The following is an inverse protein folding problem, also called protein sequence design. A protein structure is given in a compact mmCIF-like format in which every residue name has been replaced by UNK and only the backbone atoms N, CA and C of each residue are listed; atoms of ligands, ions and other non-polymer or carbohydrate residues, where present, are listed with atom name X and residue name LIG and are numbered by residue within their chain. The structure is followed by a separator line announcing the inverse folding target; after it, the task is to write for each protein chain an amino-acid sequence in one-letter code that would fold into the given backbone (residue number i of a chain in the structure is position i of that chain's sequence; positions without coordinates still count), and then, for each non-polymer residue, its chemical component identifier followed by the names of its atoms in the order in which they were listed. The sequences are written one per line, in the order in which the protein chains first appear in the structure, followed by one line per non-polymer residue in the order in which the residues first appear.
data_IF_968049502653
#
_entry.id   IF_968049502653
#
_cell.length_a   1.000
_cell.length_b   1.000
_cell.length_c   1.000
_cell.angle_alpha   90.00
_cell.angle_beta   90.00
_cell.angle_gamma   90.00
#
_symmetry.space_group_name_H-M   'P 1'
#
loop_
_entity.id
_entity.type
_entity.pdbx_description
1 polymer ?
#
# COMPACT_ATOMS: atom_id res chain seq x y z
N UNK A 1 6.48 32.26 4.82
CA UNK A 1 6.25 33.79 4.13
C UNK A 1 5.86 34.51 4.46
N UNK A 2 6.20 36.17 4.78
CA UNK A 2 5.56 37.00 4.62
C UNK A 2 6.47 38.25 5.95
N UNK A 3 6.99 39.09 5.14
CA UNK A 3 7.71 40.18 6.08
C UNK A 3 6.72 40.92 6.95
N UNK A 4 7.22 41.63 8.10
CA UNK A 4 6.71 42.68 8.88
C UNK A 4 8.03 43.65 8.79
N UNK A 5 8.06 44.88 7.83
CA UNK A 5 8.53 45.74 7.98
C UNK A 5 8.18 46.88 8.81
N UNK A 6 8.93 47.37 9.56
CA UNK A 6 8.52 48.82 10.39
C UNK A 6 9.38 49.57 10.80
N UNK A 7 10.41 50.27 9.89
CA UNK A 7 10.09 51.67 10.06
C UNK A 7 10.98 52.81 11.64
N UNK A 8 12.05 53.01 11.34
CA UNK A 8 12.92 53.34 12.22
C UNK A 8 12.51 54.73 11.92
N UNK A 9 12.00 55.35 12.83
CA UNK A 9 11.55 56.96 13.34
C UNK A 9 13.19 57.65 13.60
N UNK A 10 13.26 58.48 12.78
CA UNK A 10 14.21 59.18 13.10
C UNK A 10 13.44 60.45 14.28
N UNK A 11 14.30 60.63 14.70
CA UNK A 11 13.94 61.95 15.91
C UNK A 11 14.97 63.04 15.53
N UNK A 12 14.47 64.19 15.67
CA UNK A 12 15.66 65.69 14.77
C UNK A 12 16.52 66.09 15.77
N UNK A 13 17.72 66.34 15.07
CA UNK A 13 18.88 66.82 15.49
C UNK A 13 18.33 68.16 15.94
N UNK A 14 18.33 68.83 16.84
CA UNK A 14 18.38 70.64 17.50
C UNK A 14 19.57 70.40 18.14
N UNK A 15 20.58 71.45 17.02
CA UNK A 15 21.66 71.78 18.13
C UNK A 15 22.21 73.29 18.60
N UNK A 16 22.24 72.82 19.50
CA UNK A 16 22.48 73.98 20.74
C UNK A 16 24.00 74.09 20.89
N UNK A 17 24.77 74.62 20.38
CA UNK A 17 26.31 75.39 20.63
C UNK A 17 26.16 76.28 21.91
N UNK A 18 26.80 75.91 23.10
CA UNK A 18 27.70 76.95 23.99
C UNK A 18 29.25 76.41 24.30
N UNK A 19 29.44 76.90 23.37
CA UNK A 19 31.24 76.88 23.98
C UNK A 19 31.45 77.35 25.73
N UNK A 20 32.00 76.55 26.30
CA UNK A 20 32.91 76.80 27.29
C UNK A 20 33.86 76.40 27.54
N UNK A 21 35.48 76.12 26.91
CA UNK A 21 36.03 75.50 27.09
C UNK A 21 36.94 75.85 28.45
N UNK A 22 37.48 75.33 28.93
CA UNK A 22 38.64 75.61 30.19
C UNK A 22 39.58 74.60 30.15
N UNK A 23 40.74 74.96 29.32
CA UNK A 23 42.34 74.36 29.43
C UNK A 23 42.35 74.63 31.13
N UNK A 24 42.94 73.29 31.66
CA UNK A 24 44.24 73.85 32.50
C UNK A 24 43.26 74.77 33.89
N UNK A 25 42.59 74.23 34.45
CA UNK A 25 42.75 74.39 35.98
C UNK A 25 42.84 72.98 36.87
N UNK A 26 43.96 73.19 38.05
CA UNK A 26 43.81 72.34 39.11
C UNK A 26 43.03 71.33 39.33
N UNK A 27 43.46 70.12 39.44
CA UNK A 27 42.32 68.44 40.49
C UNK A 27 41.71 69.25 41.37
N UNK A 28 40.35 69.21 40.89
CA UNK A 28 39.52 69.72 41.72
C UNK A 28 39.09 67.94 42.40
N UNK A 29 40.09 67.90 43.12
CA UNK A 29 39.67 66.55 44.39
C UNK A 29 38.35 67.26 44.98
N UNK A 30 37.85 66.09 44.42
CA UNK A 30 36.05 66.23 45.57
C UNK A 30 36.50 66.99 46.54
N UNK A 31 35.70 67.75 47.60
CA UNK A 31 35.74 67.67 48.93
C UNK A 31 36.05 66.78 49.65
N UNK A 32 37.00 67.04 50.81
CA UNK A 32 37.15 65.85 51.33
C UNK A 32 36.23 64.72 52.29
N UNK A 33 36.34 63.31 51.95
CA UNK A 33 34.65 62.39 52.12
C UNK A 33 33.94 62.04 50.77
N UNK A 34 34.10 62.81 50.09
CA UNK A 34 33.41 62.52 48.50
C UNK A 34 34.10 62.13 47.38
N UNK A 35 33.95 61.21 46.89
CA UNK A 35 34.89 60.47 45.82
C UNK A 35 33.88 60.59 44.24
N UNK A 36 34.72 60.93 43.69
CA UNK A 36 34.34 61.35 41.93
C UNK A 36 33.97 60.52 40.61
N UNK A 37 32.88 60.64 40.53
CA UNK A 37 31.85 59.49 40.42
C UNK A 37 31.75 59.45 38.36
N UNK A 38 32.99 60.44 37.92
CA UNK A 38 32.82 60.77 36.29
C UNK A 38 32.14 62.27 35.88
N UNK A 39 32.86 62.69 37.42
CA UNK A 39 32.86 64.61 36.90
C UNK A 39 31.54 65.03 38.10
N UNK A 40 31.02 64.17 38.58
CA UNK A 40 30.20 64.51 39.90
C UNK A 40 30.63 63.94 41.05
N UNK A 41 30.95 64.91 42.43
CA UNK A 41 31.50 64.76 43.68
C UNK A 41 30.37 63.72 44.30
N UNK A 42 30.57 62.64 44.77
CA UNK A 42 29.52 62.25 45.49
C UNK A 42 30.01 61.66 46.89
N UNK A 43 29.18 61.44 47.87
CA UNK A 43 29.52 60.74 48.90
C UNK A 43 28.91 59.50 48.95
N UNK A 44 30.16 58.50 49.21
CA UNK A 44 29.49 57.05 48.64
C UNK A 44 29.39 56.75 50.34
N UNK A 45 29.56 57.21 51.59
CA UNK A 45 28.99 56.57 52.43
C UNK A 45 27.36 56.97 53.03
N UNK A 46 26.95 57.63 52.10
CA UNK A 46 25.31 58.15 52.06
C UNK A 46 24.67 58.24 51.01
N UNK A 47 24.91 58.12 49.63
CA UNK A 47 24.80 58.05 48.67
C UNK A 47 23.40 56.52 48.24
N UNK A 48 22.49 56.45 48.26
CA UNK A 48 21.45 55.42 47.91
C UNK A 48 21.66 54.94 46.41
N UNK A 49 22.42 55.53 45.25
CA UNK A 49 22.83 55.56 43.91
C UNK A 49 24.22 54.90 43.96
N UNK A 50 25.31 55.64 44.50
CA UNK A 50 26.57 55.40 44.67
C UNK A 50 27.20 54.69 46.14
N UNK A 51 26.42 53.89 46.84
CA UNK A 51 27.19 53.41 47.80
C UNK A 51 28.09 52.51 47.82
N UNK A 52 29.49 52.92 48.48
CA UNK A 52 30.60 51.89 48.89
C UNK A 52 31.49 52.29 47.24
N UNK A 53 30.64 52.41 46.23
CA UNK A 53 30.60 52.72 44.94
C UNK A 53 30.52 53.47 43.94
N UNK A 54 31.24 54.24 43.05
CA UNK A 54 30.32 55.13 41.87
C UNK A 54 29.25 53.86 41.04
N UNK A 55 27.74 54.25 40.74
CA UNK A 55 26.86 53.68 40.69
C UNK A 55 26.35 51.90 40.94
N UNK A 56 27.01 52.16 42.42
CA UNK A 56 26.53 51.03 43.37
C UNK A 56 25.45 51.36 44.06
N UNK A 57 24.01 51.61 43.59
CA UNK A 57 22.87 51.71 43.98
C UNK A 57 22.26 50.42 44.94
N UNK A 58 21.59 51.36 46.37
CA UNK A 58 21.31 50.31 47.01
C UNK A 58 19.79 49.54 46.00
N UNK A 59 19.48 48.27 46.79
CA UNK A 59 18.32 47.98 46.63
C UNK A 59 17.00 48.30 46.80
N UNK A 60 15.81 48.44 46.44
CA UNK A 60 14.66 49.48 46.69
C UNK A 60 14.51 49.47 48.13
N UNK A 61 14.31 50.36 48.63
CA UNK A 61 13.85 50.60 50.18
C UNK A 61 15.13 50.45 51.25
N UNK A 62 16.40 50.44 50.61
CA UNK A 62 17.47 50.08 51.63
C UNK A 62 18.16 51.50 51.59
N UNK A 63 18.85 51.64 52.87
CA UNK A 63 19.65 52.98 52.97
C UNK A 63 20.97 52.60 52.91
N UNK A 64 22.04 53.78 52.13
CA UNK A 64 23.40 54.02 52.37
C UNK A 64 24.12 54.00 54.04
N UNK A 65 24.10 53.33 54.57
CA UNK A 65 25.08 53.32 55.89
C UNK A 65 26.48 52.86 55.97
N UNK A 66 27.53 54.32 56.28
CA UNK A 66 28.47 53.98 55.91
C UNK A 66 29.56 53.11 54.71
N UNK A 67 29.04 53.17 53.93
CA UNK A 67 29.19 52.55 52.14
C UNK A 67 28.56 51.54 51.89
N UNK A 68 27.92 50.92 52.91
CA UNK A 68 27.15 49.61 53.42
C UNK A 68 25.58 49.83 52.50
N UNK A 69 24.80 49.26 51.43
CA UNK A 69 23.86 49.02 51.79
C UNK A 69 23.61 48.47 52.98
N UNK A 70 22.22 48.67 53.22
CA UNK A 70 21.55 48.00 54.45
C UNK A 70 19.89 47.95 53.91
N UNK A 71 19.24 46.86 54.81
CA UNK A 71 18.05 47.42 54.85
C UNK A 71 17.27 47.76 56.25
N UNK A 72 16.27 48.71 56.11
CA UNK A 72 15.63 49.13 57.74
C UNK A 72 15.66 47.89 58.32
N UNK A 73 15.37 48.28 59.41
CA UNK A 73 15.74 47.14 60.72
C UNK A 73 14.41 46.51 61.16
N UNK A 74 14.68 45.11 60.38
CA UNK A 74 13.51 44.03 60.42
C UNK A 74 13.09 43.74 59.33
N UNK A 75 14.12 44.04 57.93
CA UNK A 75 13.63 43.69 56.48
C UNK A 75 15.11 43.33 56.25
N UNK A 76 15.01 41.76 55.46
CA UNK A 76 16.11 41.51 55.00
C UNK A 76 15.77 42.10 53.23
N UNK A 77 17.09 41.85 52.65
CA UNK A 77 17.39 41.82 51.20
C UNK A 77 17.27 40.59 50.41
N UNK A 78 15.97 41.08 49.60
CA UNK A 78 15.29 39.60 49.03
C UNK A 78 15.20 40.15 47.00
N UNK A 79 16.26 39.68 46.08
CA UNK A 79 15.98 40.23 44.73
C UNK A 79 16.00 42.09 44.47
N UNK A 80 17.08 42.48 45.47
CA UNK A 80 16.91 43.36 44.77
C UNK A 80 15.98 44.52 45.43
N UNK A 81 15.63 44.12 46.40
CA UNK A 81 14.46 45.09 47.38
C UNK A 81 14.34 44.77 48.94
N UNK A 82 14.21 45.47 49.98
CA UNK A 82 14.27 45.40 50.99
C UNK A 82 12.64 44.69 51.66
N UNK A 83 12.19 43.27 52.16
CA UNK A 83 11.25 42.89 52.38
C UNK A 83 11.20 42.76 53.99
N UNK A 84 9.81 42.88 54.41
CA UNK A 84 9.70 42.63 55.97
C UNK A 84 9.27 40.71 55.78
N UNK A 85 10.56 39.96 56.16
CA UNK A 85 10.13 38.39 56.67
C UNK A 85 9.06 38.84 57.59
N UNK A 86 8.87 38.99 58.01
CA UNK A 86 7.28 38.54 58.74
C UNK A 86 5.91 38.95 58.64
N UNK A 87 5.98 39.91 57.37
CA UNK A 87 4.55 39.76 57.07
C UNK A 87 4.36 39.72 55.05
N UNK A 88 5.52 39.50 54.78
CA UNK A 88 5.64 39.59 53.19
C UNK A 88 5.36 38.04 52.93
N UNK A 89 4.54 37.80 52.10
CA UNK A 89 3.74 36.50 52.09
C UNK A 89 4.48 35.49 51.03
N UNK A 90 5.09 36.91 49.71
CA UNK A 90 6.01 36.06 49.06
C UNK A 90 7.84 35.29 49.47
N UNK A 91 7.83 36.10 50.89
CA UNK A 91 9.33 35.99 51.07
C UNK A 91 9.32 36.09 53.14
N UNK A 92 8.59 34.75 53.36
CA UNK A 92 8.07 34.76 54.60
C UNK A 92 9.14 33.68 55.51
N UNK A 93 9.57 34.50 56.56
CA UNK A 93 10.94 33.95 57.36
C UNK A 93 12.33 34.48 56.60
N UNK A 94 12.25 34.40 55.31
CA UNK A 94 13.49 34.01 54.09
C UNK A 94 12.48 34.27 52.66
N UNK A 95 13.82 34.67 51.73
CA UNK A 95 13.68 35.30 50.49
C UNK A 95 13.59 34.02 49.59
N UNK A 96 12.20 34.09 49.36
CA UNK A 96 11.72 33.30 48.21
C UNK A 96 10.34 32.28 48.49
N UNK A 97 10.43 31.93 50.19
CA UNK A 97 9.60 31.21 50.51
C UNK A 97 8.10 31.99 50.67
N UNK A 98 7.73 31.82 49.80
CA UNK A 98 6.12 31.95 49.80
C UNK A 98 5.34 31.36 50.45
N UNK A 99 3.91 31.88 50.60
CA UNK A 99 2.75 31.21 51.48
C UNK A 99 1.79 30.56 50.49
N UNK A 100 1.60 31.39 49.35
CA UNK A 100 0.99 30.75 48.40
C UNK A 100 -0.82 31.13 49.08
N UNK A 101 -1.47 30.16 49.04
CA UNK A 101 -2.99 30.02 50.04
C UNK A 101 -2.95 29.87 51.40
N UNK A 102 -1.39 31.31 51.53
CA UNK A 102 -1.77 31.11 53.07
C UNK A 102 -1.28 33.04 53.29
N UNK A 103 -1.15 33.51 54.31
CA UNK A 103 -0.79 34.70 54.72
C UNK A 103 0.79 34.38 55.34
N UNK A 104 1.57 35.64 55.58
CA UNK A 104 3.06 35.12 56.29
C UNK A 104 2.57 35.92 58.17
N UNK A 105 2.54 35.22 58.70
CA UNK A 105 2.45 36.24 60.61
C UNK A 105 3.66 35.51 61.03
N UNK A 106 4.12 36.69 61.51
CA UNK A 106 5.71 36.18 62.16
C UNK A 106 6.53 35.70 61.79
N UNK A 107 6.92 35.53 60.26
CA UNK A 107 7.65 34.68 59.74
C UNK A 107 7.69 33.17 59.44
N UNK A 108 6.22 32.74 59.64
CA UNK A 108 5.36 31.46 59.46
C UNK A 108 4.49 31.61 58.81
N UNK A 109 4.02 30.94 57.57
CA UNK A 109 2.73 30.85 56.45
C UNK A 109 1.72 30.22 57.55
N UNK A 110 0.66 30.99 57.71
CA UNK A 110 -0.63 30.66 58.35
C UNK A 110 -1.49 30.49 57.08
N UNK A 111 -1.40 28.89 57.02
CA UNK A 111 -2.57 28.08 55.50
C UNK A 111 -4.22 28.98 55.95
N UNK A 112 -4.94 29.33 54.52
CA UNK A 112 -6.36 29.53 54.89
C UNK A 112 -7.27 27.87 54.81
N UNK A 113 -7.71 28.06 55.08
CA UNK A 113 -8.85 27.00 55.16
C UNK A 113 -8.67 26.17 54.31
N UNK A 114 -8.62 24.90 53.99
CA UNK A 114 -8.51 24.03 52.71
C UNK A 114 -7.65 23.85 52.45
N UNK A 115 -6.43 24.84 52.52
CA UNK A 115 -4.95 24.47 51.86
C UNK A 115 -4.41 23.71 53.32
N UNK A 116 -3.54 23.02 52.62
CA UNK A 116 -2.12 22.33 53.82
C UNK A 116 -0.65 23.48 53.23
N UNK A 117 -0.46 23.32 54.57
CA UNK A 117 0.99 23.53 54.76
C UNK A 117 2.20 21.80 54.37
N UNK A 118 2.83 22.58 53.04
CA UNK A 118 3.90 21.57 52.93
C UNK A 118 5.47 22.21 52.93
N UNK A 119 5.95 21.77 54.52
CA UNK A 119 7.43 22.07 54.85
C UNK A 119 8.07 22.21 53.37
N UNK A 120 9.02 23.30 53.22
CA UNK A 120 10.21 23.16 51.82
C UNK A 120 9.28 23.43 50.90
N UNK A 121 8.13 23.24 50.26
CA UNK A 121 7.47 23.81 49.22
C UNK A 121 7.42 25.17 48.78
N UNK A 122 7.51 25.29 47.16
CA UNK A 122 7.24 26.79 46.93
C UNK A 122 6.14 27.05 45.96
N UNK A 123 4.97 27.38 46.38
CA UNK A 123 4.42 27.77 47.91
C UNK A 123 4.72 26.88 48.91
N UNK A 124 4.46 27.20 50.35
CA UNK A 124 4.03 26.29 50.98
C UNK A 124 2.93 26.50 51.53
N UNK A 125 1.93 26.75 51.07
CA UNK A 125 0.16 26.83 51.56
C UNK A 125 0.00 26.28 49.87
N UNK A 126 -0.81 24.91 49.96
CA UNK A 126 -1.27 24.47 48.98
C UNK A 126 -2.34 23.57 48.78
N UNK A 127 -3.12 23.77 47.64
CA UNK A 127 -4.36 23.16 47.50
C UNK A 127 -3.74 21.43 47.53
N UNK A 128 -3.86 20.37 48.13
CA UNK A 128 -3.88 19.16 47.86
C UNK A 128 -4.85 18.48 46.70
N UNK A 129 -6.05 19.14 46.50
CA UNK A 129 -7.27 18.63 45.92
C UNK A 129 -7.18 18.50 44.31
N UNK A 130 -6.01 20.32 44.07
CA UNK A 130 -5.67 20.17 42.45
C UNK A 130 -4.47 20.87 42.76
N UNK A 131 -3.99 20.69 43.28
CA UNK A 131 -2.48 21.17 43.04
C UNK A 131 -1.51 19.87 42.13
N UNK A 132 -1.49 20.17 40.80
CA UNK A 132 -0.63 18.84 40.62
C UNK A 132 1.12 18.61 40.68
N UNK A 133 1.33 19.32 41.46
CA UNK A 133 2.39 19.06 41.89
C UNK A 133 2.68 18.67 43.79
N UNK A 134 1.23 18.80 44.38
CA UNK A 134 0.72 18.35 45.78
C UNK A 134 -0.20 17.41 45.67
N UNK A 135 -0.31 16.86 44.80
CA UNK A 135 -1.82 16.13 44.69
C UNK A 135 -2.04 15.30 45.78
N UNK A 136 -3.00 15.50 46.62
CA UNK A 136 -3.14 14.39 47.80
C UNK A 136 -2.30 14.43 49.15
N UNK A 137 -1.03 14.52 48.70
CA UNK A 137 -0.09 14.98 49.89
C UNK A 137 1.02 15.81 48.87
N UNK A 138 1.94 16.40 50.20
CA UNK A 138 2.69 16.91 49.49
C UNK A 138 4.21 16.30 49.53
N UNK A 139 4.32 16.90 47.85
CA UNK A 139 5.60 16.73 46.69
C UNK A 139 5.07 15.49 46.38
N UNK A 140 3.86 14.67 46.15
CA UNK A 140 3.03 14.00 45.03
C UNK A 140 2.71 15.02 43.93
N UNK A 141 3.73 14.63 42.69
CA UNK A 141 3.17 15.65 41.44
C UNK A 141 2.93 14.14 40.54
N UNK A 142 1.83 15.18 39.98
CA UNK A 142 0.85 14.52 39.19
C UNK A 142 1.66 14.45 37.63
N UNK A 143 2.11 12.87 37.12
CA UNK A 143 2.84 12.93 36.05
C UNK A 143 2.25 12.19 34.39
N UNK A 144 2.97 11.75 33.44
CA UNK A 144 2.45 10.78 32.86
C UNK A 144 2.05 9.26 33.11
N UNK A 145 1.12 9.00 33.30
CA UNK A 145 -0.39 9.09 32.00
C UNK A 145 -1.51 9.68 32.74
N UNK A 146 -1.44 10.41 34.12
CA UNK A 146 -2.51 10.63 34.76
C UNK A 146 -2.23 11.92 35.54
N UNK A 147 -1.90 12.97 34.71
CA UNK A 147 -1.31 14.37 34.46
C UNK A 147 -2.31 15.76 35.67
N UNK A 148 -4.01 15.24 35.62
CA UNK A 148 -4.57 16.12 36.30
C UNK A 148 -4.78 15.49 38.25
N UNK A 149 -4.68 16.35 38.69
CA UNK A 149 -5.19 16.66 40.15
C UNK A 149 -6.52 16.55 40.57
N UNK A 150 -7.51 15.70 40.80
CA UNK A 150 -9.05 15.88 40.88
C UNK A 150 -9.14 14.95 42.19
N UNK A 151 -9.73 15.91 43.48
CA UNK A 151 -10.28 15.78 44.80
C UNK A 151 -9.24 14.67 45.64
N UNK A 152 -7.47 15.36 45.51
CA UNK A 152 -6.40 14.79 45.55
C UNK A 152 -6.33 13.44 45.20
N UNK A 153 -6.69 13.37 43.69
CA UNK A 153 -5.71 11.66 42.85
C UNK A 153 -5.57 12.56 42.17
N UNK A 154 -4.28 12.05 41.47
CA UNK A 154 -3.62 12.55 40.27
C UNK A 154 -4.98 10.95 39.33
N UNK A 155 -5.56 11.99 38.08
CA UNK A 155 -6.63 11.07 37.19
C UNK A 155 -5.97 11.38 35.49
N UNK A 156 -6.65 10.88 34.94
CA UNK A 156 -6.52 10.83 33.57
C UNK A 156 -7.09 11.90 32.93
N UNK A 157 -6.39 12.79 31.84
CA UNK A 157 -7.03 13.79 31.16
C UNK A 157 -8.23 12.86 30.53
N UNK A 158 -9.57 13.62 30.71
CA UNK A 158 -10.58 13.07 29.59
C UNK A 158 -9.95 12.59 28.15
N UNK A 159 -10.78 12.05 27.28
CA UNK A 159 -11.84 10.88 27.77
C UNK A 159 -11.40 9.33 28.41
N UNK A 160 -9.56 9.61 29.21
CA UNK A 160 -9.14 8.13 29.21
C UNK A 160 -9.41 8.01 30.80
N UNK A 161 -9.74 6.79 30.87
CA UNK A 161 -9.96 6.02 32.05
C UNK A 161 -8.87 5.28 32.87
N UNK A 162 -8.26 5.04 34.18
CA UNK A 162 -7.63 4.97 35.14
C UNK A 162 -7.91 3.40 35.05
N UNK A 163 -7.06 2.25 34.64
CA UNK A 163 -6.80 1.04 34.77
C UNK A 163 -5.25 0.60 35.20
N UNK A 164 -5.82 0.55 36.63
CA UNK A 164 -4.44 0.31 37.32
C UNK A 164 -3.78 2.01 37.21
N UNK A 165 -2.27 1.47 36.79
CA UNK A 165 -1.22 2.30 36.92
C UNK A 165 -1.03 3.44 35.47
N UNK A 166 -2.00 2.71 34.67
CA UNK A 166 -1.87 3.53 33.57
C UNK A 166 -3.51 4.10 32.84
N UNK A 167 -3.61 5.29 31.87
CA UNK A 167 -4.61 5.88 31.27
C UNK A 167 -5.39 5.06 30.33
N UNK A 168 -5.93 4.78 30.01
CA UNK A 168 -6.66 3.75 28.29
C UNK A 168 -7.81 4.77 28.55
N UNK A 169 -7.91 4.74 27.22
CA UNK A 169 -9.16 5.04 26.04
C UNK A 169 -10.06 4.12 26.03
N UNK A 170 -11.19 4.01 26.89
CA UNK A 170 -11.55 3.08 26.89
C UNK A 170 -13.01 2.23 25.99
N UNK A 171 -13.23 3.68 25.28
CA UNK A 171 -13.50 3.78 23.84
C UNK A 171 -13.08 2.94 22.42
N UNK A 172 -11.74 2.50 23.20
CA UNK A 172 -11.00 2.32 21.08
C UNK A 172 -9.73 1.30 21.81
N UNK A 173 -9.39 0.91 22.94
CA UNK A 173 -8.82 0.40 23.51
C UNK A 173 -9.31 -1.36 23.72
N UNK A 174 -9.39 -2.20 22.13
CA UNK A 174 -9.28 -3.45 22.61
C UNK A 174 -9.10 -4.68 23.69
N UNK A 175 -8.10 -3.92 24.63
CA UNK A 175 -7.43 -4.63 26.28
C UNK A 175 -8.54 -4.14 26.87
N UNK A 176 -9.03 -2.79 26.89
CA UNK A 176 -9.95 -2.20 28.02
C UNK A 176 -11.38 -1.98 27.56
N UNK A 177 -11.91 -1.97 26.52
CA UNK A 177 -13.07 -1.76 26.07
C UNK A 177 -14.20 -1.95 27.13
N UNK A 178 -14.89 -0.74 27.09
CA UNK A 178 -15.80 -0.24 28.07
C UNK A 178 -15.73 -0.15 29.60
N UNK A 179 -14.53 -0.97 29.86
CA UNK A 179 -13.93 -1.04 30.83
C UNK A 179 -12.56 -1.59 30.89
N UNK A 180 -12.01 -1.23 32.22
CA UNK A 180 -10.13 -1.67 32.59
C UNK A 180 -10.51 -3.48 32.83
N UNK A 181 -9.59 -4.01 31.77
CA UNK A 181 -9.17 -5.46 31.83
C UNK A 181 -10.33 -5.81 30.36
N UNK A 182 -11.24 -5.01 29.63
CA UNK A 182 -12.31 -5.82 29.30
C UNK A 182 -11.23 -6.01 27.78
N UNK A 183 -10.94 -7.45 27.66
CA UNK A 183 -10.91 -7.83 26.25
C UNK A 183 -11.63 -8.31 25.50
N UNK A 184 -11.93 -7.81 24.46
CA UNK A 184 -12.43 -8.45 23.19
C UNK A 184 -12.50 -9.60 23.20
N UNK A 185 -13.81 -10.53 22.95
CA UNK A 185 -13.80 -11.55 23.18
C UNK A 185 -13.43 -12.84 21.66
N UNK A 186 -14.05 -11.94 20.77
CA UNK A 186 -13.81 -12.68 19.49
C UNK A 186 -12.73 -12.45 18.90
N UNK A 187 -11.97 -13.23 18.09
CA UNK A 187 -10.68 -12.66 16.97
C UNK A 187 -11.10 -11.61 16.10
N UNK A 188 -10.89 -10.72 15.80
CA UNK A 188 -10.44 -9.87 14.85
C UNK A 188 -11.52 -8.96 15.10
N UNK A 189 -12.42 -9.08 16.50
CA UNK A 189 -12.84 -7.87 17.13
C UNK A 189 -12.23 -6.59 17.15
N UNK A 190 -13.20 -5.50 17.44
CA UNK A 190 -12.28 -4.18 17.81
C UNK A 190 -13.37 -3.58 18.60
N UNK A 191 -12.44 -3.01 19.90
CA UNK A 191 -13.28 -1.80 20.60
C UNK A 191 -14.20 -0.48 19.90
N UNK A 192 -14.92 -0.56 19.72
CA UNK A 192 -15.34 0.64 19.21
C UNK A 192 -16.94 1.57 20.02
N UNK A 193 -16.63 2.86 20.15
CA UNK A 193 -17.86 2.98 21.09
C UNK A 193 -17.59 2.75 22.55
N UNK A 194 -16.51 2.00 22.82
CA UNK A 194 -16.95 1.30 24.65
C UNK A 194 -17.63 0.38 24.25
N UNK A 195 -17.44 -0.99 23.18
CA UNK A 195 -18.51 -2.03 22.92
C UNK A 195 -17.58 -2.72 21.83
N UNK A 196 -17.19 -3.75 22.00
CA UNK A 196 -16.85 -4.95 21.45
C UNK A 196 -17.45 -5.28 20.35
N UNK A 197 -16.92 -4.93 19.20
CA UNK A 197 -17.78 -5.66 17.78
C UNK A 197 -17.15 -5.78 16.80
N UNK A 198 -17.87 -6.82 15.60
CA UNK A 198 -17.04 -6.75 14.64
C UNK A 198 -16.76 -5.53 13.94
N UNK A 199 -15.75 -4.98 13.15
CA UNK A 199 -15.67 -4.29 12.15
C UNK A 199 -16.36 -4.19 11.17
N UNK A 200 -16.71 -3.68 10.28
CA UNK A 200 -17.48 -3.21 9.27
C UNK A 200 -16.78 -3.84 7.98
N UNK A 201 -15.57 -4.16 7.97
CA UNK A 201 -14.89 -5.16 7.10
C UNK A 201 -14.98 -6.66 7.02
N UNK A 202 -15.22 -7.05 8.21
CA UNK A 202 -15.41 -8.29 8.92
C UNK A 202 -16.74 -8.57 9.68
N UNK A 203 -17.99 -7.88 9.11
CA UNK A 203 -19.50 -7.65 10.12
C UNK A 203 -20.03 -9.03 10.39
N UNK A 204 -19.44 -10.33 10.19
CA UNK A 204 -20.09 -11.62 10.47
C UNK A 204 -19.12 -12.11 11.66
N UNK A 205 -20.43 -12.66 12.46
CA UNK A 205 -19.52 -13.55 13.61
C UNK A 205 -19.98 -15.00 13.43
N UNK A 206 -18.69 -15.57 13.02
CA UNK A 206 -18.78 -17.36 12.87
C UNK A 206 -17.91 -17.73 14.62
N UNK A 207 -18.76 -19.09 14.75
CA UNK A 207 -18.73 -19.86 15.59
C UNK A 207 -17.29 -20.96 14.74
N UNK A 208 -16.22 -20.92 15.31
CA UNK A 208 -15.43 -21.85 15.10
C UNK A 208 -15.47 -22.57 15.91
N UNK A 209 -15.71 -24.51 16.27
CA UNK A 209 -15.77 -25.30 16.70
C UNK A 209 -14.35 -25.29 17.28
N UNK A 210 -14.22 -25.41 18.85
CA UNK A 210 -13.05 -25.16 19.73
C UNK A 210 -12.11 -23.89 19.11
N UNK A 211 -11.97 -23.18 18.75
CA UNK A 211 -11.89 -22.02 18.89
C UNK A 211 -12.59 -20.65 19.15
N UNK A 212 -12.31 -20.10 19.40
CA UNK A 212 -13.10 -18.36 20.26
C UNK A 212 -13.69 -17.94 18.61
N UNK A 213 -14.53 -17.47 19.11
CA UNK A 213 -15.87 -16.91 17.45
C UNK A 213 -14.48 -15.88 16.88
N UNK A 214 -14.86 -15.80 15.84
CA UNK A 214 -14.37 -14.65 15.14
C UNK A 214 -15.30 -14.12 14.11
N UNK A 215 -14.81 -12.88 13.87
CA UNK A 215 -15.37 -11.72 13.15
C UNK A 215 -14.57 -12.12 11.53
N UNK A 216 -15.79 -12.06 10.75
CA UNK A 216 -15.60 -12.76 9.32
C UNK A 216 -16.07 -12.29 8.38
N UNK A 217 -15.90 -12.11 6.89
CA UNK A 217 -16.61 -11.71 5.79
C UNK A 217 -17.23 -12.79 5.11
N UNK A 218 -18.04 -13.19 5.61
CA UNK A 218 -19.25 -14.30 4.34
C UNK A 218 -19.50 -13.94 3.29
N UNK A 219 -19.22 -12.50 2.77
CA UNK A 219 -19.11 -12.25 1.06
C UNK A 219 -18.26 -12.32 0.84
N UNK A 220 -17.15 -12.79 1.03
CA UNK A 220 -15.62 -12.75 0.39
C UNK A 220 -15.11 -13.46 1.23
N UNK A 221 -14.90 -14.11 2.21
CA UNK A 221 -13.72 -14.99 2.82
C UNK A 221 -14.23 -16.47 2.33
N UNK A 222 -13.36 -16.89 1.46
CA UNK A 222 -13.31 -18.41 0.98
C UNK A 222 -13.38 -19.10 1.88
N UNK A 223 -13.21 -19.43 3.00
CA UNK A 223 -13.53 -20.07 4.28
C UNK A 223 -14.79 -20.46 4.27
N UNK A 224 -15.14 -18.87 4.46
CA UNK A 224 -17.04 -18.92 5.22
C UNK A 224 -17.49 -18.43 4.33
N UNK A 225 -18.02 -18.82 2.87
CA UNK A 225 -18.69 -17.83 1.95
C UNK A 225 -19.94 -18.27 1.93
N UNK A 226 -20.94 -17.23 2.47
CA UNK A 226 -22.30 -17.20 2.51
C UNK A 226 -22.51 -17.83 4.16
N UNK A 227 -22.28 -18.84 4.55
CA UNK A 227 -22.19 -19.18 5.67
C UNK A 227 -20.50 -19.82 6.73
N UNK A 228 -20.79 -19.93 7.78
CA UNK A 228 -19.47 -20.16 8.83
C UNK A 228 -19.27 -21.64 8.12
N UNK A 229 -17.80 -21.69 8.36
CA UNK A 229 -17.25 -23.00 7.62
C UNK A 229 -17.38 -23.61 6.35
N UNK A 230 -18.21 -22.80 5.44
CA UNK A 230 -18.76 -23.06 3.93
C UNK A 230 -17.51 -22.20 3.10
N UNK A 231 -16.28 -23.49 3.26
CA UNK A 231 -15.37 -23.14 2.67
C UNK A 231 -15.60 -23.41 0.86
N UNK A 232 -15.29 -22.61 0.28
CA UNK A 232 -15.44 -22.65 -1.36
C UNK A 232 -14.22 -23.74 -1.95
N UNK A 233 -14.84 -24.68 -3.30
CA UNK A 233 -14.06 -25.58 -3.29
C UNK A 233 -12.90 -25.07 -4.49
N UNK A 234 -11.98 -26.10 -4.79
CA UNK A 234 -10.25 -25.16 -5.51
C UNK A 234 -10.56 -24.74 -6.80
N UNK A 235 -9.82 -23.57 -6.85
CA UNK A 235 -10.11 -22.81 -8.06
C UNK A 235 -11.60 -21.84 -8.20
N UNK A 236 -12.10 -21.45 -6.88
CA UNK A 236 -13.81 -21.24 -7.32
C UNK A 236 -12.83 -19.69 -6.36
N UNK A 237 -13.84 -18.38 -6.43
CA UNK A 237 -13.56 -17.44 -5.59
C UNK A 237 -15.18 -17.28 -4.57
N UNK A 238 -15.32 -16.40 -3.60
CA UNK A 238 -16.24 -16.38 -3.38
C UNK A 238 -16.53 -14.76 -3.04
N UNK A 239 -17.64 -14.79 -4.21
CA UNK A 239 -18.35 -13.36 -4.41
C UNK A 239 -19.91 -13.05 -4.24
N UNK A 240 -20.02 -12.31 -2.93
CA UNK A 240 -21.27 -11.78 -2.76
C UNK A 240 -21.81 -12.77 -1.83
N UNK A 241 -21.13 -13.96 -0.76
CA UNK A 241 -21.20 -15.11 -0.49
C UNK A 241 -21.58 -16.13 -0.90
N UNK A 242 -21.59 -16.13 -2.59
CA UNK A 242 -21.26 -17.43 -3.07
C UNK A 242 -20.22 -17.37 -3.65
N UNK A 243 -20.14 -18.97 -3.75
CA UNK A 243 -18.82 -19.59 -4.13
C UNK A 243 -19.13 -19.66 -5.65
N UNK A 244 -18.65 -18.74 -6.39
CA UNK A 244 -18.39 -19.16 -7.82
C UNK A 244 -17.31 -18.93 -8.57
N UNK A 245 -17.02 -19.26 -10.26
CA UNK A 245 -15.64 -19.48 -10.48
C UNK A 245 -15.59 -17.87 -11.27
N UNK A 246 -14.48 -17.97 -11.69
CA UNK A 246 -13.81 -17.03 -11.95
C UNK A 246 -14.47 -16.69 -13.63
N UNK A 247 -14.89 -15.27 -14.05
CA UNK A 247 -15.39 -14.88 -15.09
C UNK A 247 -14.60 -15.81 -16.51
N UNK A 248 -15.62 -16.42 -16.78
CA UNK A 248 -15.84 -17.28 -18.07
C UNK A 248 -15.78 -18.63 -17.58
N UNK A 249 -15.56 -19.13 -16.71
CA UNK A 249 -15.83 -20.69 -15.95
C UNK A 249 -16.85 -21.14 -15.25
N UNK A 250 -16.91 -22.18 -15.78
CA UNK A 250 -18.34 -22.80 -14.69
C UNK A 250 -17.83 -23.86 -13.83
N UNK A 251 -18.22 -24.21 -13.12
CA UNK A 251 -18.45 -25.34 -12.12
C UNK A 251 -18.88 -26.19 -12.69
N UNK A 252 -17.68 -27.50 -13.03
CA UNK A 252 -18.12 -28.49 -13.48
C UNK A 252 -18.06 -29.90 -11.96
N UNK A 253 -18.62 -30.58 -11.58
CA UNK A 253 -18.65 -31.55 -10.56
C UNK A 253 -19.39 -30.96 -9.37
N UNK A 254 -19.97 -31.53 -8.45
CA UNK A 254 -20.65 -31.15 -6.71
C UNK A 254 -19.22 -31.41 -5.73
N UNK A 255 -19.42 -31.19 -4.32
CA UNK A 255 -19.16 -30.95 -3.45
C UNK A 255 -17.50 -30.85 -3.50
N UNK A 256 -16.68 -31.71 -2.86
CA UNK A 256 -15.23 -31.54 -2.62
C UNK A 256 -14.32 -31.89 -4.19
N UNK A 257 -15.33 -32.62 -4.91
CA UNK A 257 -15.08 -32.76 -6.58
C UNK A 257 -15.24 -31.50 -7.53
N UNK A 258 -15.94 -30.42 -7.08
CA UNK A 258 -16.49 -29.34 -7.69
C UNK A 258 -15.33 -28.59 -8.36
N UNK A 259 -14.89 -28.31 -9.56
CA UNK A 259 -13.77 -27.54 -10.18
C UNK A 259 -14.43 -26.42 -11.34
N UNK A 260 -13.74 -25.39 -11.42
CA UNK A 260 -13.95 -24.48 -12.64
C UNK A 260 -13.32 -24.98 -13.60
N UNK A 261 -14.31 -24.64 -14.39
CA UNK A 261 -13.94 -25.78 -15.89
C UNK A 261 -13.81 -24.55 -16.99
N UNK A 262 -13.22 -24.22 -17.69
CA UNK A 262 -13.44 -23.24 -19.24
C UNK A 262 -13.94 -24.06 -20.36
N UNK A 263 -14.89 -24.03 -20.47
CA UNK A 263 -15.77 -24.84 -21.55
C UNK A 263 -15.26 -24.60 -22.47
N UNK A 264 -14.64 -23.01 -23.44
CA UNK A 264 -14.31 -22.88 -24.30
C UNK A 264 -13.18 -23.39 -25.20
N UNK A 265 -12.41 -24.17 -23.90
CA UNK A 265 -10.88 -24.58 -24.29
C UNK A 265 -10.49 -25.83 -23.75
N UNK A 266 -11.04 -26.61 -22.67
CA UNK A 266 -10.62 -27.83 -21.81
C UNK A 266 -11.47 -29.11 -22.58
N UNK A 267 -10.06 -29.78 -23.28
CA UNK A 267 -10.49 -30.83 -23.81
C UNK A 267 -11.23 -31.98 -22.98
N UNK A 268 -11.22 -31.69 -21.69
CA UNK A 268 -11.79 -32.68 -21.09
C UNK A 268 -13.46 -32.36 -20.94
N UNK A 269 -14.01 -31.12 -21.40
CA UNK A 269 -15.16 -30.30 -20.92
C UNK A 269 -15.39 -29.74 -22.24
N UNK A 270 -15.55 -30.15 -23.09
CA UNK A 270 -15.37 -28.58 -24.39
C UNK A 270 -17.25 -28.70 -24.61
N UNK A 271 -17.39 -27.80 -24.31
CA UNK A 271 -19.09 -26.60 -24.74
C UNK A 271 -20.06 -27.07 -23.37
N UNK A 272 -19.35 -28.53 -22.61
CA UNK A 272 -20.55 -28.67 -21.41
C UNK A 272 -19.40 -30.10 -20.43
N UNK A 273 -20.04 -29.65 -19.35
CA UNK A 273 -19.10 -30.70 -18.46
C UNK A 273 -19.24 -32.11 -19.02
N UNK A 274 -17.23 -32.37 -18.43
CA UNK A 274 -17.55 -34.21 -18.92
C UNK A 274 -17.73 -34.40 -20.36
N UNK A 275 -17.58 -33.30 -20.85
CA UNK A 275 -17.68 -33.58 -22.41
C UNK A 275 -16.41 -33.63 -22.99
N UNK A 276 -15.45 -34.60 -23.10
CA UNK A 276 -14.40 -34.92 -23.90
C UNK A 276 -13.82 -34.54 -24.71
N UNK A 277 -13.08 -34.13 -25.70
CA UNK A 277 -12.72 -34.12 -27.23
C UNK A 277 -12.01 -35.61 -27.33
N UNK A 278 -12.39 -35.99 -29.03
CA UNK A 278 -11.87 -37.03 -29.59
C UNK A 278 -10.74 -36.93 -29.48
N UNK A 279 -9.41 -38.23 -29.36
CA UNK A 279 -7.90 -38.33 -29.12
C UNK A 279 -8.10 -37.32 -30.59
N UNK A 280 -6.57 -36.49 -30.64
CA UNK A 280 -5.81 -36.02 -32.04
C UNK A 280 -7.23 -33.89 -31.95
N UNK A 281 -8.55 -34.21 -31.66
CA UNK A 281 -9.43 -32.76 -31.46
C UNK A 281 -8.56 -31.63 -30.27
N UNK A 282 -8.86 -31.12 -30.27
CA UNK A 282 -8.49 -29.29 -29.91
C UNK A 282 -9.70 -29.12 -29.16
N UNK A 283 -10.31 -28.30 -28.26
CA UNK A 283 -11.22 -27.42 -27.62
C UNK A 283 -11.06 -26.14 -28.09
N UNK A 284 -12.08 -25.38 -29.06
CA UNK A 284 -11.96 -24.34 -29.41
C UNK A 284 -13.16 -23.51 -29.50
N UNK A 285 -13.25 -22.43 -28.67
CA UNK A 285 -15.10 -22.31 -28.77
C UNK A 285 -15.97 -22.59 -28.15
N UNK A 286 -15.41 -23.57 -27.40
CA UNK A 286 -16.47 -24.91 -26.93
C UNK A 286 -16.74 -26.07 -27.76
N UNK A 287 -15.78 -26.36 -29.01
CA UNK A 287 -16.47 -27.24 -29.69
C UNK A 287 -15.37 -28.12 -30.26
N UNK A 288 -15.33 -28.96 -30.36
CA UNK A 288 -14.06 -29.94 -30.34
C UNK A 288 -13.55 -30.08 -32.03
N UNK A 289 -12.26 -29.04 -32.56
CA UNK A 289 -12.08 -29.18 -33.63
C UNK A 289 -10.93 -29.39 -33.97
N UNK A 290 -10.64 -30.42 -35.41
CA UNK A 290 -9.04 -30.51 -35.90
C UNK A 290 -8.26 -29.41 -35.83
N UNK A 291 -6.72 -29.37 -35.26
CA UNK A 291 -5.46 -28.20 -35.37
C UNK A 291 -5.95 -28.04 -36.88
N UNK A 292 -5.46 -26.99 -37.11
CA UNK A 292 -4.90 -26.31 -38.47
C UNK A 292 -4.13 -27.35 -39.47
N UNK A 293 -4.91 -27.86 -40.66
CA UNK A 293 -4.27 -28.82 -41.56
C UNK A 293 -4.68 -30.11 -41.47
N UNK A 294 -5.88 -30.42 -40.41
CA UNK A 294 -6.55 -31.48 -40.66
C UNK A 294 -8.22 -30.76 -40.83
N UNK A 295 -8.93 -31.13 -42.15
CA UNK A 295 -9.99 -30.15 -42.17
C UNK A 295 -11.33 -30.69 -41.69
N UNK A 296 -11.45 -32.04 -41.55
CA UNK A 296 -12.68 -32.49 -41.15
C UNK A 296 -12.34 -33.84 -40.09
N UNK A 297 -13.03 -33.86 -38.69
CA UNK A 297 -13.20 -35.18 -38.17
C UNK A 297 -14.12 -36.15 -38.41
N UNK A 298 -13.32 -37.34 -38.54
CA UNK A 298 -14.31 -38.85 -39.88
C UNK A 298 -14.10 -39.68 -38.62
N UNK A 299 -15.28 -40.30 -38.74
CA UNK A 299 -15.50 -41.61 -37.65
C UNK A 299 -14.86 -41.23 -35.85
N UNK A 300 -14.67 -39.46 -35.52
CA UNK A 300 -14.67 -39.15 -34.27
C UNK A 300 -12.95 -38.63 -34.30
N UNK A 301 -12.25 -39.02 -34.84
CA UNK A 301 -10.77 -38.46 -35.59
C UNK A 301 -10.43 -37.86 -36.30
N UNK A 302 -9.24 -37.14 -36.02
CA UNK A 302 -8.47 -36.10 -37.22
C UNK A 302 -8.33 -36.46 -38.23
N UNK A 303 -8.92 -35.99 -39.43
CA UNK A 303 -8.13 -36.59 -41.02
C UNK A 303 -7.23 -35.47 -41.42
N UNK A 304 -5.98 -35.86 -42.38
CA UNK A 304 -5.93 -34.81 -43.61
C UNK A 304 -6.26 -35.02 -44.66
N UNK A 305 -6.86 -34.04 -45.38
CA UNK A 305 -7.60 -33.99 -46.86
C UNK A 305 -7.92 -32.76 -46.85
N UNK A 306 -9.25 -32.92 -47.38
CA UNK A 306 -10.78 -32.20 -47.34
C UNK A 306 -12.09 -32.45 -47.56
N UNK A 307 -11.99 -34.13 -46.87
CA UNK A 307 -13.16 -34.26 -46.88
C UNK A 307 -13.22 -35.99 -46.01
N UNK A 308 -14.08 -36.66 -45.92
CA UNK A 308 -14.15 -37.64 -45.40
C UNK A 308 -14.83 -38.94 -46.40
N UNK A 309 -14.26 -40.23 -46.25
CA UNK A 309 -14.44 -41.32 -46.62
C UNK A 309 -15.25 -42.31 -46.32
N UNK A 310 -16.09 -43.26 -47.08
CA UNK A 310 -17.25 -44.39 -46.36
C UNK A 310 -18.38 -43.49 -45.38
N UNK A 311 -18.92 -42.97 -46.15
CA UNK A 311 -19.89 -41.96 -45.42
C UNK A 311 -19.70 -41.51 -44.19
N UNK A 312 -18.43 -40.65 -44.29
CA UNK A 312 -17.87 -39.88 -42.88
C UNK A 312 -16.91 -40.97 -42.02
N UNK A 313 -16.90 -42.17 -41.93
CA UNK A 313 -16.11 -42.57 -40.76
C UNK A 313 -14.26 -43.05 -40.92
N UNK A 314 -14.08 -42.80 -42.38
CA UNK A 314 -12.40 -43.34 -42.81
C UNK A 314 -11.81 -41.73 -43.22
N UNK A 315 -10.64 -41.60 -43.10
CA UNK A 315 -9.82 -40.97 -43.26
C UNK A 315 -9.47 -40.83 -44.52
N UNK A 316 -9.16 -39.56 -45.43
CA UNK A 316 -8.85 -39.94 -46.94
C UNK A 316 -7.18 -40.46 -46.79
N UNK A 317 -7.07 -41.24 -48.01
CA UNK A 317 -5.53 -41.62 -47.41
C UNK A 317 -4.93 -40.44 -48.38
N UNK A 318 -3.30 -39.92 -48.07
CA UNK A 318 -2.32 -39.01 -48.34
C UNK A 318 -1.35 -40.03 -49.70
N UNK A 319 -1.39 -39.33 -50.68
CA UNK A 319 -0.36 -39.88 -51.91
C UNK A 319 0.14 -38.61 -52.29
N UNK A 320 1.86 -38.90 -52.38
CA UNK A 320 2.64 -38.31 -52.88
C UNK A 320 2.30 -38.12 -54.52
N UNK A 321 2.44 -36.79 -55.57
CA UNK A 321 2.07 -37.03 -56.77
C UNK A 321 3.85 -37.12 -56.99
N UNK A 322 4.99 -37.12 -56.68
CA UNK A 322 6.38 -37.47 -57.37
C UNK A 322 6.86 -36.04 -57.14
N UNK A 323 5.93 -34.81 -56.94
CA UNK A 323 6.48 -33.28 -57.21
C UNK A 323 6.61 -32.13 -55.69
N UNK A 324 6.44 -33.36 -54.71
CA UNK A 324 6.92 -32.95 -53.28
C UNK A 324 5.61 -32.10 -53.11
N UNK A 325 4.29 -32.17 -54.32
CA UNK A 325 2.91 -32.37 -53.64
C UNK A 325 2.03 -33.31 -52.98
N UNK A 326 1.50 -33.32 -52.17
CA UNK A 326 0.48 -34.05 -51.35
C UNK A 326 -0.72 -34.07 -52.12
N UNK A 327 -1.89 -35.10 -52.96
CA UNK A 327 -3.25 -35.38 -52.80
C UNK A 327 -4.00 -36.15 -51.89
N UNK A 328 -5.53 -36.18 -51.57
CA UNK A 328 -6.02 -36.87 -50.69
C UNK A 328 -7.17 -37.55 -51.93
N UNK A 329 -7.31 -39.16 -51.35
CA UNK A 329 -8.37 -39.70 -51.96
C UNK A 329 -9.02 -40.73 -51.08
N UNK A 330 -9.73 -41.87 -51.36
CA UNK A 330 -10.85 -43.13 -50.24
C UNK A 330 -10.12 -44.07 -51.03
N UNK A 331 -8.65 -44.19 -51.70
CA UNK A 331 -8.50 -45.43 -52.15
C UNK A 331 -7.11 -45.60 -51.59
N UNK A 332 -6.42 -47.05 -52.13
CA UNK A 332 -5.26 -47.40 -51.38
C UNK A 332 -4.16 -47.45 -52.44
N UNK A 333 -3.06 -47.05 -51.83
CA UNK A 333 -1.39 -46.44 -52.88
C UNK A 333 -1.34 -47.62 -53.85
N UNK A 334 -1.84 -49.42 -53.68
CA UNK A 334 -0.90 -50.31 -54.28
C UNK A 334 -1.86 -50.18 -55.58
N UNK A 335 -2.90 -49.53 -56.12
CA UNK A 335 -3.75 -49.70 -57.72
C UNK A 335 -3.47 -48.64 -57.97
N UNK A 336 -2.49 -47.98 -58.12
CA UNK A 336 -2.57 -46.26 -59.03
C UNK A 336 -3.35 -46.61 -60.07
N UNK A 337 -5.09 -46.44 -60.37
CA UNK A 337 -5.72 -46.64 -61.28
C UNK A 337 -5.77 -45.10 -62.32
N UNK A 338 -6.73 -45.37 -63.50
CA UNK A 338 -6.92 -44.24 -64.37
C UNK A 338 -7.20 -43.10 -63.82
N UNK A 339 -8.06 -43.88 -62.87
CA UNK A 339 -8.95 -42.27 -61.98
C UNK A 339 -8.31 -41.49 -60.94
N UNK A 340 -6.79 -42.20 -60.36
CA UNK A 340 -6.27 -42.01 -59.22
C UNK A 340 -5.37 -41.10 -60.42
N UNK A 341 -4.26 -41.18 -61.49
CA UNK A 341 -4.02 -40.37 -61.52
C UNK A 341 -4.60 -38.71 -62.64
N UNK A 342 -6.15 -39.55 -62.79
CA UNK A 342 -6.78 -38.32 -63.31
C UNK A 342 -6.83 -36.97 -61.95
N UNK A 343 -7.00 -37.69 -60.66
CA UNK A 343 -6.88 -36.81 -59.35
C UNK A 343 -5.91 -36.03 -59.02
N UNK A 344 -4.75 -36.95 -59.05
CA UNK A 344 -3.41 -36.69 -58.83
C UNK A 344 -3.07 -35.56 -59.85
N UNK A 345 -3.45 -35.55 -61.36
CA UNK A 345 -3.17 -34.50 -62.16
C UNK A 345 -3.86 -33.12 -61.95
N UNK A 346 -5.08 -33.18 -61.25
CA UNK A 346 -5.96 -32.17 -60.87
C UNK A 346 -5.67 -31.65 -59.65
N UNK A 347 -4.56 -32.17 -58.22
CA UNK A 347 -3.90 -31.21 -57.55
C UNK A 347 -2.67 -30.87 -57.76
N UNK A 348 -2.19 -30.88 -58.96
CA UNK A 348 -0.92 -30.11 -59.41
C UNK A 348 -1.51 -28.94 -59.64
N UNK A 349 -2.79 -28.61 -60.45
CA UNK A 349 -3.47 -27.04 -60.69
C UNK A 349 -5.37 -27.12 -61.02
N UNK A 350 -5.88 -26.63 -60.53
CA UNK A 350 -6.96 -27.01 -60.96
C UNK A 350 -7.28 -25.64 -62.47
N UNK A 351 -6.47 -24.99 -62.81
CA UNK A 351 -6.63 -24.11 -64.25
C UNK A 351 -5.81 -24.97 -65.44
N UNK A 352 -5.02 -26.14 -65.40
CA UNK A 352 -4.54 -26.44 -66.34
C UNK A 352 -5.70 -27.22 -67.64
N UNK A 353 -5.86 -27.16 -68.57
CA UNK A 353 -6.38 -27.94 -69.63
C UNK A 353 -6.18 -29.65 -69.16
N UNK A 354 -7.10 -30.00 -69.44
CA UNK A 354 -7.14 -31.84 -69.28
C UNK A 354 -6.66 -32.08 -70.25
N UNK A 355 -6.18 -33.08 -71.33
CA UNK A 355 -6.38 -33.85 -72.57
C UNK A 355 -5.96 -35.55 -72.57
N UNK A 356 -8.08 -35.56 -72.17
CA UNK A 356 -8.43 -36.99 -72.71
C UNK A 356 -7.29 -37.91 -73.01
N UNK A 357 -6.73 -39.01 -71.97
CA UNK A 357 -5.66 -40.16 -72.14
C UNK A 357 -5.52 -40.61 -72.99
N UNK A 358 -6.38 -40.10 -74.38
CA UNK A 358 -5.70 -40.76 -75.72
C UNK A 358 -5.06 -40.34 -76.73
N UNK A 359 -4.44 -38.75 -75.97
CA UNK A 359 -3.56 -38.11 -76.64
C UNK A 359 -2.37 -37.44 -75.70
N UNK A 360 -1.22 -38.33 -75.87
CA UNK A 360 0.31 -38.23 -75.89
C UNK A 360 0.85 -38.56 -74.46
N UNK A 361 0.49 -40.14 -74.32
CA UNK A 361 2.26 -40.99 -74.08
C UNK A 361 1.76 -42.55 -73.81
N UNK A 362 0.97 -42.76 -74.54
CA UNK A 362 0.56 -44.75 -74.28
C UNK A 362 -0.66 -44.52 -74.00
N UNK A 363 -1.49 -45.62 -73.39
CA UNK A 363 -2.14 -46.18 -73.22
C UNK A 363 -2.71 -45.64 -71.71
N UNK A 364 -1.85 -45.67 -70.94
CA UNK A 364 -1.62 -45.58 -69.79
C UNK A 364 -0.82 -44.33 -68.95
N UNK A 365 -1.25 -43.16 -69.14
CA UNK A 365 -0.30 -42.11 -68.96
C UNK A 365 -1.38 -40.85 -69.39
N UNK A 366 -1.64 -39.77 -68.48
CA UNK A 366 -2.41 -38.28 -68.40
C UNK A 366 -1.10 -37.47 -68.72
N UNK A 367 -1.72 -36.15 -69.13
CA UNK A 367 -0.71 -35.18 -69.27
C UNK A 367 -1.84 -34.01 -69.17
N UNK A 368 -1.46 -33.04 -68.53
CA UNK A 368 -2.00 -31.88 -67.70
C UNK A 368 -0.56 -30.43 -68.41
N UNK A 369 -1.14 -29.46 -69.03
CA UNK A 369 0.03 -28.47 -68.68
C UNK A 369 -0.77 -26.64 -68.58
N UNK A 370 -0.07 -26.47 -68.06
CA UNK A 370 -0.34 -24.83 -67.83
C UNK A 370 0.19 -24.15 -69.44
N UNK A 371 0.14 -22.54 -69.52
CA UNK A 371 0.62 -22.51 -70.76
C UNK A 371 2.08 -22.11 -70.80
N UNK A 372 2.73 -22.64 -69.46
CA UNK A 372 4.31 -22.34 -69.13
C UNK A 372 5.17 -23.61 -69.00
N UNK A 373 4.13 -24.80 -68.38
CA UNK A 373 4.94 -26.26 -68.03
C UNK A 373 3.22 -27.30 -68.18
N UNK A 374 4.57 -28.46 -68.35
CA UNK A 374 3.75 -29.46 -68.87
C UNK A 374 3.70 -30.60 -67.74
N UNK A 375 3.27 -31.49 -67.35
CA UNK A 375 2.92 -32.36 -66.24
C UNK A 375 2.17 -34.05 -66.74
N UNK A 376 3.15 -35.17 -66.23
CA UNK A 376 3.15 -36.56 -66.93
C UNK A 376 2.50 -37.32 -65.67
N UNK A 377 1.60 -38.02 -65.61
CA UNK A 377 0.78 -39.23 -64.77
C UNK A 377 0.63 -40.24 -65.04
N UNK A 378 1.37 -41.03 -65.03
CA UNK A 378 1.40 -42.62 -65.66
C UNK A 378 0.44 -43.62 -64.38
N UNK A 379 -0.23 -44.47 -64.72
CA UNK A 379 -1.32 -45.66 -64.04
C UNK A 379 -1.30 -46.73 -64.11
N UNK A 380 -2.01 -47.90 -63.75
CA UNK A 380 -1.12 -48.94 -63.87
C UNK A 380 -1.78 -49.90 -65.54
N UNK A 381 -0.77 -49.90 -65.84
CA UNK A 381 0.06 -50.36 -67.60
C UNK A 381 1.03 -49.81 -67.82
N UNK A 382 1.25 -48.29 -66.97
CA UNK A 382 2.80 -47.99 -67.19
C UNK A 382 3.99 -48.67 -66.73
N UNK A 383 5.12 -49.31 -67.32
CA UNK A 383 6.02 -49.14 -65.96
C UNK A 383 6.39 -48.17 -64.98
N UNK A 384 6.03 -46.94 -65.24
CA UNK A 384 6.22 -45.73 -64.16
C UNK A 384 4.63 -45.57 -63.69
N UNK A 385 3.97 -46.46 -63.32
CA UNK A 385 3.09 -46.53 -62.69
C UNK A 385 3.21 -45.56 -61.27
N UNK A 386 2.55 -44.54 -60.92
CA UNK A 386 2.67 -43.95 -59.48
C UNK A 386 3.86 -42.95 -59.60
N UNK A 387 4.53 -42.76 -60.49
CA UNK A 387 5.47 -41.35 -60.88
C UNK A 387 4.77 -40.43 -61.86
N UNK A 388 5.33 -38.82 -61.08
CA UNK A 388 5.08 -37.97 -61.97
C UNK A 388 6.14 -37.43 -62.22
N UNK A 389 6.00 -36.43 -63.54
CA UNK A 389 7.18 -35.26 -63.90
C UNK A 389 6.74 -34.35 -64.08
N UNK A 390 7.83 -33.21 -64.55
CA UNK A 390 7.45 -31.74 -64.48
C UNK A 390 8.13 -31.64 -65.82
N UNK A 391 8.08 -30.56 -67.22
CA UNK A 391 8.84 -30.08 -67.96
C UNK A 391 8.59 -28.48 -67.91
N UNK A 392 9.48 -27.53 -68.10
CA UNK A 392 9.17 -26.56 -68.50
C UNK A 392 9.18 -26.12 -69.53
N UNK A 393 8.70 -27.00 -71.02
CA UNK A 393 7.87 -26.63 -71.70
C UNK A 393 6.21 -26.99 -71.07
N UNK A 394 5.66 -25.82 -72.09
CA UNK A 394 4.22 -25.69 -71.57
C UNK A 394 3.30 -26.17 -73.08
N UNK A 395 3.66 -27.36 -73.32
CA UNK A 395 3.05 -28.07 -74.41
C UNK A 395 3.37 -30.05 -73.80
N UNK A 396 2.13 -30.66 -73.33
CA UNK A 396 2.05 -31.56 -73.53
C UNK A 396 1.77 -32.21 -75.16
N UNK A 397 1.81 -32.09 -76.03
CA UNK A 397 2.06 -31.76 -77.81
C UNK A 397 3.34 -32.33 -77.94
N UNK A 398 4.39 -32.55 -77.28
CA UNK A 398 5.56 -33.24 -77.58
C UNK A 398 5.50 -34.71 -77.71
N UNK A 399 5.62 -35.63 -78.39
CA UNK A 399 6.09 -36.85 -79.21
C UNK A 399 6.64 -38.14 -78.19
N UNK A 400 7.15 -37.49 -77.15
CA UNK A 400 8.31 -38.34 -76.19
C UNK A 400 8.10 -37.85 -75.08
N UNK A 401 7.05 -38.40 -74.31
CA UNK A 401 7.47 -39.00 -72.67
C UNK A 401 9.11 -39.30 -72.49
N UNK A 402 9.08 -39.49 -71.29
CA UNK A 402 10.65 -39.19 -71.10
C UNK A 402 12.10 -39.98 -71.65
N UNK A 403 11.87 -40.63 -72.35
CA UNK A 403 12.98 -41.65 -73.54
C UNK A 403 13.65 -41.13 -74.57
N UNK A 404 13.23 -40.12 -75.20
CA UNK A 404 13.39 -39.94 -76.75
C UNK A 404 13.64 -38.82 -77.37
N UNK A 405 13.57 -37.61 -76.31
CA UNK A 405 13.89 -36.12 -77.32
C UNK A 405 14.00 -35.20 -76.41
N UNK A 406 15.37 -35.00 -76.30
CA UNK A 406 16.31 -33.78 -75.92
C UNK A 406 15.62 -32.60 -74.98
N UNK A 407 14.17 -32.97 -74.00
CA UNK A 407 13.87 -31.73 -73.36
C UNK A 407 14.43 -33.01 -71.24
N UNK A 408 14.62 -31.54 -70.78
CA UNK A 408 14.93 -31.99 -69.25
C UNK A 408 13.69 -32.15 -68.72
N UNK A 409 13.31 -33.30 -68.50
CA UNK A 409 11.96 -33.80 -67.26
C UNK A 409 12.92 -34.20 -65.98
N UNK A 410 12.11 -33.43 -65.12
CA UNK A 410 12.92 -33.63 -63.54
C UNK A 410 11.58 -34.86 -63.16
#
# INVERSE_FOLDING_TARGET
MHPLVHAVRAVPLVLALALAACSGGSKTSCPAGQTDCGGTCVDLQSSTIHCGACLHACAAGAACTAGACACPAGQIPCGGRCVDPATDAANCGTCGHACGLGTCAGGACDCAAGASACPGASPECVDLQADRTHCGACDVACGQPAPECVAGACTCSPPRTACGAACTDTRIDASNCGGCGTVCPLTNDVCLGGTCQCPSALPDVCPAAGSPQTCVNLAGDIRNCGACGHACAAGQDCVDGTCACPAGKVVCGTGSGAVCTDLLSDPASCGTCGTACAPGTACSGGRCLCPTGAPLACGGGCCPGTGCCEAGTACQTAHDNGLGQKYYDCGALDEHTQAQAVLAALAWSATGTTFDGTTICGTFCLCRETGTQAAVWCYAGSPMKGLATVSNVGSCAIATCPFAGGVAWH
#
